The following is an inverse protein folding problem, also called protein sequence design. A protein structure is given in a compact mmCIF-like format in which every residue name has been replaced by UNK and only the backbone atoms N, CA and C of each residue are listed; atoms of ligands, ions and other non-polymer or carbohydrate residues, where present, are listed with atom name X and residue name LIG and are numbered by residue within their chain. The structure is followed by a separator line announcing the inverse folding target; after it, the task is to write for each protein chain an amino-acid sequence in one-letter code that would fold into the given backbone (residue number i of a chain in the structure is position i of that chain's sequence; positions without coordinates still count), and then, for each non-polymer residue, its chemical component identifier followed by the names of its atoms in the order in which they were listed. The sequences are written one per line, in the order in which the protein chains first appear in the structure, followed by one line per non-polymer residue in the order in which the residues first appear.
data_IF_656344504010
#
_entry.id   IF_656344504010
#
_cell.length_a   1.000
_cell.length_b   1.000
_cell.length_c   1.000
_cell.angle_alpha   90.00
_cell.angle_beta   90.00
_cell.angle_gamma   90.00
#
_symmetry.space_group_name_H-M   'P 1'
#
loop_
_entity.id
_entity.type
_entity.pdbx_description
1 polymer ?
#
# COMPACT_ATOMS: atom_id res chain seq x y z
N UNK A 1 -12.05 -8.77 1.64
CA UNK A 1 -11.80 -7.89 1.18
C UNK A 1 -13.41 -7.11 0.01
N UNK A 2 -14.18 -7.94 0.28
CA UNK A 2 -15.76 -7.27 -0.68
C UNK A 2 -16.18 -5.98 -0.10
N UNK A 3 -15.99 -5.36 1.07
CA UNK A 3 -16.44 -4.03 1.73
C UNK A 3 -15.28 -2.99 1.27
N UNK A 4 -14.21 -2.98 0.99
CA UNK A 4 -12.99 -2.31 0.28
C UNK A 4 -13.24 -2.07 -1.32
N UNK A 5 -13.52 -2.73 -1.81
CA UNK A 5 -13.91 -3.00 -3.68
C UNK A 5 -15.20 -2.26 -3.10
N UNK A 6 -16.11 -2.28 -2.51
CA UNK A 6 -17.40 -1.80 -2.78
C UNK A 6 -17.38 -0.17 -2.19
N UNK A 7 -16.25 -0.02 -1.49
CA UNK A 7 -15.87 1.64 -1.37
C UNK A 7 -15.40 2.03 -2.22
N UNK A 8 -14.76 1.81 -3.18
CA UNK A 8 -13.65 2.01 -4.09
C UNK A 8 -14.52 2.80 -5.43
N UNK A 9 -13.32 4.03 -5.25
CA UNK A 9 -13.92 5.36 -6.43
C UNK A 9 -15.48 5.80 -5.40
N UNK A 10 -15.96 5.69 -4.41
CA UNK A 10 -16.81 6.61 -3.88
C UNK A 10 -15.97 7.26 -2.54
N UNK A 11 -15.15 6.71 -2.15
CA UNK A 11 -14.43 7.28 -0.50
C UNK A 11 -12.99 7.70 -1.11
N UNK A 12 -12.15 8.46 0.27
CA UNK A 12 -10.64 7.89 -0.10
C UNK A 12 -10.57 7.07 1.35
N UNK A 13 -9.82 6.11 0.91
CA UNK A 13 -9.41 4.70 2.02
C UNK A 13 -8.17 4.91 2.31
N UNK A 14 -7.69 5.24 3.63
CA UNK A 14 -6.35 4.53 4.21
C UNK A 14 -6.56 3.58 4.81
N UNK A 15 -5.39 2.56 4.23
CA UNK A 15 -5.23 1.16 4.57
C UNK A 15 -3.65 1.44 5.40
N UNK A 16 -3.55 0.53 6.73
CA UNK A 16 -2.49 -0.12 6.70
C UNK A 16 -1.93 -1.34 6.82
N UNK A 17 -1.20 -2.32 6.06
CA UNK A 17 -0.95 -3.51 5.99
C UNK A 17 0.02 -3.85 5.76
N UNK A 18 0.42 -5.19 6.25
CA UNK A 18 1.61 -5.52 5.81
C UNK A 18 1.89 -6.72 5.35
N UNK A 19 0.13 -6.85 4.76
CA UNK A 19 0.01 -8.38 3.93
C UNK A 19 0.26 -7.86 2.43
N UNK A 20 0.91 -8.16 1.34
CA UNK A 20 1.32 -8.27 0.15
C UNK A 20 -0.38 -7.95 -0.94
N UNK A 21 -1.31 -9.01 -0.32
CA UNK A 21 -2.51 -8.87 -1.23
C UNK A 21 -3.42 -7.60 -1.59
N UNK A 22 -3.23 -7.01 0.44
CA UNK A 22 -3.85 -5.76 0.75
C UNK A 22 -3.31 -4.44 0.03
N UNK A 23 -2.01 -4.57 0.25
CA UNK A 23 -0.88 -3.94 -0.44
C UNK A 23 -1.23 -3.66 -2.29
N UNK A 24 -1.70 -4.61 -2.81
CA UNK A 24 -2.43 -4.71 -3.74
C UNK A 24 -3.73 -3.72 -4.53
N UNK A 25 -4.21 -3.68 -4.12
CA UNK A 25 -5.54 -3.25 -3.73
C UNK A 25 -5.77 -2.11 -3.65
N UNK A 26 -4.49 -0.90 -3.39
CA UNK A 26 -4.49 0.17 -3.49
C UNK A 26 -3.95 1.18 -4.59
N UNK A 27 -4.55 2.18 -4.83
CA UNK A 27 -3.97 3.26 -6.11
C UNK A 27 -2.56 3.43 -5.49
N UNK A 28 -2.27 4.17 -4.73
CA UNK A 28 -0.94 4.28 -3.89
C UNK A 28 -0.69 3.54 -2.83
N UNK A 29 0.62 3.56 -2.81
CA UNK A 29 1.34 2.59 -1.72
C UNK A 29 2.35 3.99 -0.99
N UNK A 30 2.54 4.18 0.15
CA UNK A 30 3.13 5.09 0.75
C UNK A 30 3.83 4.15 2.12
N UNK A 31 5.55 4.03 2.35
CA UNK A 31 6.11 3.66 2.77
C UNK A 31 6.80 4.40 3.62
N UNK A 32 6.23 4.09 5.22
CA UNK A 32 7.03 5.22 6.22
C UNK A 32 7.74 4.56 6.98
N UNK A 33 8.94 4.99 7.38
CA UNK A 33 10.12 5.02 8.55
C UNK A 33 10.06 5.77 9.22
N UNK A 34 10.42 5.36 10.76
CA UNK A 34 10.86 6.16 11.47
C UNK A 34 9.93 7.91 11.06
N UNK A 35 9.25 7.86 11.10
CA UNK A 35 7.72 8.78 10.75
C UNK A 35 8.37 10.08 9.63
N UNK A 36 8.60 9.18 8.92
CA UNK A 36 8.89 9.63 7.10
C UNK A 36 8.63 9.33 6.13
N UNK A 37 8.44 9.60 5.22
CA UNK A 37 7.68 8.89 4.11
C UNK A 37 8.88 8.65 3.17
N UNK A 38 9.34 7.51 2.52
CA UNK A 38 11.13 6.96 2.60
C UNK A 38 10.13 6.84 1.03
N UNK A 39 9.14 6.27 0.70
CA UNK A 39 8.92 6.16 -0.82
C UNK A 39 7.22 6.16 -1.05
N UNK A 40 7.03 6.45 -2.26
CA UNK A 40 5.79 6.62 -2.51
C UNK A 40 5.55 5.93 -4.44
N UNK A 41 4.59 5.16 -4.81
CA UNK A 41 4.06 4.76 -5.57
C UNK A 41 2.88 3.64 -5.86
N UNK A 42 2.78 3.13 -7.22
CA UNK A 42 2.19 2.50 -7.37
C UNK A 42 2.08 1.11 -6.73
N UNK A 43 1.70 0.33 -6.04
CA UNK A 43 1.46 -0.95 -5.83
C UNK A 43 2.52 -2.20 -6.19
N UNK A 44 2.89 -1.86 -7.46
CA UNK A 44 3.82 -2.90 -8.07
C UNK A 44 5.18 -2.62 -7.83
N UNK A 45 5.23 -1.13 -8.38
CA UNK A 45 6.74 -0.15 -8.21
C UNK A 45 7.20 -0.62 -6.27
N UNK A 46 6.29 -0.57 -5.76
CA UNK A 46 6.20 -0.82 -4.04
C UNK A 46 6.29 -2.26 -3.72
N UNK A 47 5.59 -3.13 -4.03
CA UNK A 47 6.28 -4.42 -3.96
C UNK A 47 7.43 -5.43 -4.75
N UNK A 48 8.38 -4.80 -5.55
CA UNK A 48 9.21 -4.78 -6.40
C UNK A 48 10.92 -4.68 -5.30
N UNK A 49 10.52 -3.43 -4.68
CA UNK A 49 11.76 -2.85 -3.93
C UNK A 49 11.66 -3.47 -2.82
N UNK A 50 11.03 -4.44 -2.54
CA UNK A 50 10.45 -5.30 -1.02
C UNK A 50 11.34 -6.66 -1.37
N UNK A 51 11.79 -7.37 -2.06
CA UNK A 51 13.11 -8.19 -2.35
C UNK A 51 13.66 -8.10 -1.47
N UNK A 52 14.26 -7.03 -0.59
CA UNK A 52 15.55 -6.79 0.25
C UNK A 52 15.64 -6.03 1.39
N UNK A 53 14.53 -4.88 1.53
CA UNK A 53 14.93 -4.24 2.54
C UNK A 53 13.69 -3.99 3.46
N UNK A 54 12.70 -5.57 3.88
CA UNK A 54 12.20 -5.50 5.12
C UNK A 54 12.89 -6.07 6.33
N UNK A 55 14.21 -6.19 6.25
CA UNK A 55 15.03 -6.35 7.50
C UNK A 55 15.85 -5.21 7.98
#
# INVERSE_FOLDING_TARGET
MQMIQNLRGEKTIIMVSHRPSHIRLADRVLHLEKGILIAEGAPEQSLSRSEGKFL
#
